data_IF_034475263989
#
_entry.id   IF_034475263989
#
_cell.length_a   1.000
_cell.length_b   1.000
_cell.length_c   1.000
_cell.angle_alpha   90.00
_cell.angle_beta   90.00
_cell.angle_gamma   90.00
#
_symmetry.space_group_name_H-M   'P 1'
#
loop_
_entity.id
_entity.type
_entity.pdbx_description
1 polymer ?
#
# COMPACT_ATOMS: atom_id res chain seq x y z
N UNK A 1 -1.30 -1.30 -7.28
CA UNK A 1 0.17 -2.24 -7.15
C UNK A 1 -0.13 -2.87 -5.79
N UNK A 2 -0.12 -3.94 -5.52
CA UNK A 2 0.10 -5.06 -4.60
C UNK A 2 1.21 -5.28 -3.89
N UNK A 3 1.12 -5.78 -2.78
CA UNK A 3 2.47 -5.95 -2.18
C UNK A 3 3.95 -6.90 -2.52
N UNK A 4 3.19 -7.92 -3.12
CA UNK A 4 3.55 -9.00 -3.89
C UNK A 4 4.39 -8.49 -5.44
N UNK A 5 3.32 -7.11 -6.25
CA UNK A 5 3.91 -7.11 -7.18
C UNK A 5 5.03 -5.72 -6.61
N UNK A 6 5.02 -5.48 -5.73
CA UNK A 6 6.47 -4.40 -5.29
C UNK A 6 7.24 -5.24 -5.03
N UNK A 7 7.47 -6.33 -3.97
CA UNK A 7 8.23 -7.50 -3.85
C UNK A 7 9.00 -7.46 -4.82
N UNK A 8 8.05 -8.21 -5.87
CA UNK A 8 8.70 -8.40 -6.91
C UNK A 8 9.34 -7.93 -7.92
N UNK A 9 9.23 -6.56 -8.17
CA UNK A 9 10.05 -5.42 -8.60
C UNK A 9 10.75 -4.98 -8.09
N UNK A 10 11.37 -5.57 -6.64
CA UNK A 10 12.53 -5.13 -6.28
C UNK A 10 13.29 -6.21 -6.30
N UNK A 11 13.04 -7.34 -7.16
CA UNK A 11 14.01 -8.52 -7.10
C UNK A 11 13.90 -9.71 -5.69
N UNK A 12 12.48 -9.27 -4.88
CA UNK A 12 12.33 -10.13 -3.79
C UNK A 12 11.35 -10.60 -3.52
N UNK A 13 10.71 -11.56 -4.35
CA UNK A 13 9.42 -11.69 -4.07
C UNK A 13 9.23 -12.57 -3.51
N UNK A 14 9.57 -13.38 -1.97
CA UNK A 14 9.42 -13.57 -1.10
C UNK A 14 9.39 -13.35 -0.32
N UNK A 15 9.58 -11.82 0.25
CA UNK A 15 9.56 -10.44 0.90
C UNK A 15 8.15 -9.76 0.93
N UNK A 16 7.12 -10.29 0.68
CA UNK A 16 5.96 -9.54 0.58
C UNK A 16 5.48 -9.35 2.11
N UNK A 17 5.49 -9.97 3.34
CA UNK A 17 6.00 -9.69 4.73
C UNK A 17 6.76 -8.58 5.26
N UNK A 18 7.72 -8.29 4.59
CA UNK A 18 8.89 -7.31 5.01
C UNK A 18 8.68 -6.01 4.17
N UNK A 19 7.51 -5.93 3.13
CA UNK A 19 6.87 -4.70 2.22
C UNK A 19 6.30 -4.52 3.51
N UNK A 20 5.34 -5.16 3.12
CA UNK A 20 4.35 -4.79 4.14
C UNK A 20 4.23 -4.63 5.36
N UNK A 21 5.56 -4.74 5.99
CA UNK A 21 5.91 -3.98 7.57
C UNK A 21 6.46 -2.44 7.31
N UNK A 22 7.66 -2.67 6.80
CA UNK A 22 7.77 -1.27 5.87
C UNK A 22 7.24 -0.10 5.19
N UNK A 23 5.61 -0.36 4.58
CA UNK A 23 5.08 0.42 4.20
C UNK A 23 4.68 1.30 5.53
N UNK A 24 4.10 0.27 6.33
CA UNK A 24 3.30 0.16 7.78
C UNK A 24 4.28 1.11 8.71
N UNK A 25 5.27 0.84 8.72
CA UNK A 25 6.25 1.84 9.48
C UNK A 25 7.01 2.98 8.51
N UNK A 26 5.82 3.51 7.51
CA UNK A 26 6.20 4.89 6.93
C UNK A 26 5.81 6.13 8.02
N UNK A 27 6.68 6.69 8.26
CA UNK A 27 6.34 7.82 9.34
C UNK A 27 5.74 9.04 8.70
N UNK A 28 6.00 9.44 7.35
CA UNK A 28 6.02 10.08 6.11
C UNK A 28 4.58 10.15 5.22
N UNK A 29 3.70 9.81 5.40
CA UNK A 29 2.01 9.37 5.03
C UNK A 29 2.10 10.27 4.21
N UNK A 30 1.35 9.98 3.04
CA UNK A 30 0.75 10.77 1.69
C UNK A 30 2.01 11.43 0.84
N UNK A 31 3.30 11.69 1.40
CA UNK A 31 4.27 12.06 0.68
C UNK A 31 5.14 11.30 0.18
N UNK A 32 5.48 9.83 0.95
CA UNK A 32 5.78 8.69 0.58
C UNK A 32 4.58 7.91 0.66
N UNK A 33 3.47 7.92 -0.63
CA UNK A 33 2.39 6.96 -1.24
C UNK A 33 1.81 5.66 -0.70
N UNK A 34 2.42 5.67 0.43
CA UNK A 34 2.34 4.52 1.59
C UNK A 34 0.58 3.60 1.50
N UNK A 35 -0.76 4.56 1.23
CA UNK A 35 -1.62 4.36 0.51
C UNK A 35 -2.06 3.61 -1.06
N UNK A 36 -0.89 3.39 -1.92
CA UNK A 36 -1.06 2.96 -3.16
C UNK A 36 -0.87 1.23 -3.12
N UNK A 37 0.14 0.76 -1.85
CA UNK A 37 -0.08 -0.68 -2.03
C UNK A 37 -1.33 -1.11 -1.26
N UNK A 38 -1.64 -2.36 -1.85
CA UNK A 38 -3.11 -2.89 -1.74
C UNK A 38 -2.88 -4.10 -1.99
N UNK A 39 -4.08 -4.41 -1.12
CA UNK A 39 -3.83 -6.66 -1.38
C UNK A 39 -4.16 -7.16 -2.92
N UNK A 40 -3.38 -8.25 -3.21
CA UNK A 40 -3.26 -8.96 -4.77
C UNK A 40 -4.91 -9.43 -4.97
N UNK A 41 -5.81 -8.98 -4.68
CA UNK A 41 -7.31 -9.47 -4.40
C UNK A 41 -8.27 -8.03 -4.50
N UNK A 42 -7.43 -7.06 -4.39
CA UNK A 42 -8.12 -5.52 -4.69
C UNK A 42 -8.22 -5.20 -2.91
N UNK A 43 -8.23 -5.75 -1.95
CA UNK A 43 -8.97 -5.37 -0.73
C UNK A 43 -7.82 -3.92 -0.07
N UNK A 44 -8.56 -3.35 0.48
CA UNK A 44 -7.55 -1.93 1.03
C UNK A 44 -7.45 -2.72 2.13
N UNK A 45 -5.82 -3.64 2.64
CA UNK A 45 -5.56 -3.40 3.74
C UNK A 45 -4.57 -2.47 4.39
N UNK A 46 -4.78 -2.79 6.11
CA UNK A 46 -3.42 -1.44 6.53
C UNK A 46 -3.58 -0.08 6.50
N UNK A 47 -3.54 0.59 7.02
CA UNK A 47 -3.24 2.22 6.97
C UNK A 47 -2.68 2.99 7.98
N UNK A 48 -1.76 3.60 8.17
CA UNK A 48 -2.17 4.24 9.29
C UNK A 48 -2.86 5.07 10.11
N UNK A 49 -2.82 5.52 9.35
CA UNK A 49 -4.19 6.88 8.57
C UNK A 49 -5.66 6.56 8.87
N UNK A 50 -5.75 4.48 8.97
CA UNK A 50 -6.90 4.06 9.20
C UNK A 50 -7.85 4.56 7.11
N UNK A 51 -8.41 3.13 7.17
CA UNK A 51 -9.24 2.78 5.73
C UNK A 51 -9.70 3.53 5.12
N UNK A 52 -11.10 4.58 5.81
CA UNK A 52 -11.46 5.35 5.25
C UNK A 52 -10.59 6.43 4.84
N UNK A 53 -9.19 6.57 5.16
CA UNK A 53 -8.43 7.73 4.81
C UNK A 53 -8.02 7.09 3.59
N UNK A 54 -7.30 5.50 3.41
CA UNK A 54 -6.61 4.77 2.37
C UNK A 54 -7.29 5.45 1.06
N UNK A 55 -9.16 4.93 1.72
CA UNK A 55 -10.00 4.63 0.18
C UNK A 55 -10.06 6.51 -0.32
N UNK A 56 -10.47 6.92 0.20
CA UNK A 56 -10.61 8.76 0.67
C UNK A 56 -9.23 8.91 -0.89
N UNK A 57 -7.73 8.98 -0.37
CA UNK A 57 -6.69 8.89 -0.84
C UNK A 57 -6.80 8.53 -2.00
N UNK A 58 -7.08 7.58 -2.74
CA UNK A 58 -6.96 6.56 -3.69
C UNK A 58 -8.25 7.34 -4.37
N UNK A 59 -9.45 7.59 -4.04
CA UNK A 59 -10.33 8.09 -5.23
C UNK A 59 -10.05 9.69 -5.06
N UNK A 60 -9.56 10.47 -4.63
CA UNK A 60 -9.08 11.75 -4.76
C UNK A 60 -7.87 11.43 -6.19
N UNK A 61 -6.99 10.47 -5.91
CA UNK A 61 -6.19 10.06 -7.05
C UNK A 61 -6.63 9.66 -8.04
N UNK A 62 -7.90 9.28 -8.29
CA UNK A 62 -9.14 9.11 -9.41
C UNK A 62 -9.02 7.39 -9.14
N UNK A 63 -8.67 6.72 -8.59
CA UNK A 63 -8.81 5.48 -8.51
C UNK A 63 -10.67 4.92 -7.96
N UNK A 64 -11.07 4.35 -8.75
CA UNK A 64 -12.49 3.60 -8.38
C UNK A 64 -11.80 2.22 -7.71
N UNK A 65 -12.60 2.71 -6.11
CA UNK A 65 -12.05 1.52 -5.22
C UNK A 65 -13.33 1.04 -3.52
#
# INVERSE_FOLDING_TARGET
>A
MSYGALAARIDMPKAIRAVGHANGSNPISVVLPCHRLIGADGSLVKYGGGLERKRWLLRHEGVEI
#
